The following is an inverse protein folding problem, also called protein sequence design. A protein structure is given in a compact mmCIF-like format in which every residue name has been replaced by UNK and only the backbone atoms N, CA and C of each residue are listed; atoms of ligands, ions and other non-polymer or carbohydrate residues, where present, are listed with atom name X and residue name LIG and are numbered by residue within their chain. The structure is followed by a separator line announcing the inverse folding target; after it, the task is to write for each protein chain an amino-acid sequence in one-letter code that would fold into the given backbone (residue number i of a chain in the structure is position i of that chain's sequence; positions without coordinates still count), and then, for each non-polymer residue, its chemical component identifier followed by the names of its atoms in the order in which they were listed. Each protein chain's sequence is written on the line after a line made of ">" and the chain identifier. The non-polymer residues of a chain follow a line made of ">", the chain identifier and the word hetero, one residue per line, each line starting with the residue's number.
data_IF_673621656939
#
_entry.id   IF_673621656939
#
_cell.length_a   1.000
_cell.length_b   1.000
_cell.length_c   1.000
_cell.angle_alpha   90.00
_cell.angle_beta   90.00
_cell.angle_gamma   90.00
#
_symmetry.space_group_name_H-M   'P 1'
#
loop_
_entity.id
_entity.type
_entity.pdbx_description
1 polymer ?
#
# COMPACT_ATOMS: atom_id res chain seq x y z
N UNK A 1 -9.43 11.78 10.60
CA UNK A 1 -8.61 11.93 9.55
C UNK A 1 -8.07 10.77 9.16
N UNK A 2 -7.90 9.52 10.11
CA UNK A 2 -6.55 9.09 10.51
C UNK A 2 -7.43 7.43 9.15
N UNK A 3 -8.63 7.43 9.57
CA UNK A 3 -9.38 6.16 8.55
C UNK A 3 -9.31 6.53 7.43
N UNK A 4 -9.74 7.40 6.76
CA UNK A 4 -9.33 8.29 5.74
C UNK A 4 -8.11 7.68 4.81
N UNK A 5 -6.93 7.55 5.55
CA UNK A 5 -5.61 6.99 5.45
C UNK A 5 -5.82 5.72 4.90
N UNK A 6 -6.25 4.54 6.04
CA UNK A 6 -6.61 3.93 6.29
C UNK A 6 -7.18 3.08 4.97
N UNK A 7 -8.35 3.81 4.59
CA UNK A 7 -9.65 3.32 3.39
C UNK A 7 -8.98 3.89 2.10
N UNK A 8 -8.01 4.98 2.07
CA UNK A 8 -7.49 5.24 1.04
C UNK A 8 -6.17 4.20 0.49
N UNK A 9 -5.53 3.65 1.94
CA UNK A 9 -4.16 2.85 1.16
C UNK A 9 -4.96 1.22 0.88
N UNK A 10 -6.01 0.70 1.77
CA UNK A 10 -6.29 -0.22 1.22
C UNK A 10 -7.24 -0.34 0.00
N UNK A 11 -8.01 0.66 -0.31
CA UNK A 11 -8.93 1.01 -1.41
C UNK A 11 -7.80 0.95 -2.93
N UNK A 12 -6.82 1.96 -2.52
CA UNK A 12 -6.07 2.46 -3.70
C UNK A 12 -5.39 1.08 -3.90
N UNK A 13 -4.81 0.85 -2.88
CA UNK A 13 -3.64 -0.73 -3.44
C UNK A 13 -4.75 -1.95 -3.79
N UNK A 14 -5.98 -2.42 -3.18
CA UNK A 14 -6.45 -3.71 -3.89
C UNK A 14 -7.19 -3.06 -5.38
N UNK A 15 -7.88 -1.88 -4.95
CA UNK A 15 -8.28 -1.36 -6.90
C UNK A 15 -7.09 -1.29 -7.78
N UNK A 16 -5.81 -0.81 -7.49
CA UNK A 16 -5.15 -0.67 -8.76
C UNK A 16 -4.19 -2.52 -8.99
N UNK A 17 -4.42 -3.25 -8.11
CA UNK A 17 -4.01 -4.57 -7.92
C UNK A 17 -5.03 -5.26 -8.63
N UNK A 18 -6.41 -4.72 -8.77
CA UNK A 18 -7.33 -5.80 -9.32
C UNK A 18 -7.31 -5.89 -10.72
N UNK A 19 -6.58 -4.78 -11.44
CA UNK A 19 -6.23 -4.60 -12.46
C UNK A 19 -5.63 -5.83 -13.34
N UNK A 20 -4.77 -6.64 -12.51
CA UNK A 20 -4.01 -7.84 -12.97
C UNK A 20 -4.89 -8.99 -13.65
N UNK A 21 -6.54 -8.71 -13.63
CA UNK A 21 -7.19 -9.75 -13.07
C UNK A 21 -7.69 -9.85 -14.66
N UNK A 22 -7.66 -8.64 -15.48
CA UNK A 22 -7.75 -7.95 -16.69
C UNK A 22 -6.86 -8.76 -17.72
N UNK A 23 -5.46 -9.44 -17.33
CA UNK A 23 -4.88 -10.18 -18.06
C UNK A 23 -4.28 -11.66 -18.04
N UNK A 24 -4.51 -11.70 -16.69
CA UNK A 24 -4.09 -13.10 -15.72
C UNK A 24 -5.13 -13.95 -14.89
N UNK A 25 -5.44 -15.32 -15.20
CA UNK A 25 -6.02 -15.50 -14.44
C UNK A 25 -5.89 -15.78 -12.83
N UNK A 26 -7.09 -15.23 -11.74
CA UNK A 26 -6.35 -15.18 -10.75
C UNK A 26 -6.87 -16.88 -9.65
N UNK A 27 -5.71 -16.51 -9.10
CA UNK A 27 -5.99 -17.51 -7.51
C UNK A 27 -7.46 -17.67 -7.59
N UNK A 28 -8.15 -19.50 -7.31
CA UNK A 28 -9.27 -19.76 -7.02
C UNK A 28 -9.26 -19.25 -5.33
N UNK A 29 -8.64 -19.62 -4.62
CA UNK A 29 -8.47 -19.19 -3.04
C UNK A 29 -8.47 -17.37 -2.97
N UNK A 30 -9.85 -17.64 -1.82
CA UNK A 30 -9.86 -16.19 -1.89
C UNK A 30 -9.01 -15.44 -0.93
N UNK A 31 -8.23 -16.24 -0.32
CA UNK A 31 -6.78 -15.58 0.64
C UNK A 31 -6.19 -15.04 -0.30
N UNK A 32 -5.47 -15.81 -1.02
CA UNK A 32 -4.39 -15.69 -1.88
C UNK A 32 -4.58 -14.92 -3.02
N UNK A 33 -5.80 -14.74 -3.51
CA UNK A 33 -6.21 -14.09 -4.67
C UNK A 33 -6.46 -12.22 -4.19
N UNK A 34 -6.99 -12.46 -2.73
CA UNK A 34 -6.57 -10.74 -2.35
C UNK A 34 -5.69 -10.00 -2.09
N UNK A 35 -4.51 -11.37 -1.34
CA UNK A 35 -3.20 -10.73 -0.92
C UNK A 35 -2.41 -10.12 -2.16
N UNK A 36 -2.52 -11.29 -3.26
CA UNK A 36 -1.84 -10.71 -4.55
C UNK A 36 -2.56 -9.86 -5.41
N UNK A 37 -3.95 -9.52 -5.35
CA UNK A 37 -3.95 -8.04 -5.60
C UNK A 37 -3.84 -7.05 -5.00
N UNK A 38 -3.62 -7.08 -3.23
CA UNK A 38 -2.75 -6.07 -2.42
C UNK A 38 -1.33 -5.50 -2.75
N UNK A 39 -0.73 -6.63 -3.08
CA UNK A 39 0.89 -6.32 -3.24
C UNK A 39 1.62 -6.52 -4.68
N UNK A 40 0.58 -6.66 -5.86
CA UNK A 40 0.52 -6.44 -6.79
C UNK A 40 0.23 -4.78 -6.69
N UNK A 41 -0.98 -4.65 -6.54
CA UNK A 41 -1.57 -3.04 -6.22
C UNK A 41 -0.75 -2.32 -5.67
N UNK A 42 0.22 -2.49 -4.72
CA UNK A 42 0.91 -2.20 -3.54
C UNK A 42 2.27 -1.29 -4.97
N UNK A 43 2.79 -2.68 -5.80
CA UNK A 43 4.11 -2.36 -6.33
C UNK A 43 3.10 -1.11 -7.67
N UNK A 44 1.87 -1.51 -8.15
CA UNK A 44 0.95 -0.34 -9.05
C UNK A 44 1.31 0.88 -8.44
N UNK A 45 0.87 1.16 -7.47
CA UNK A 45 0.88 2.65 -6.74
C UNK A 45 2.17 3.10 -6.83
N UNK A 46 3.01 2.24 -6.61
CA UNK A 46 4.37 3.35 -6.84
C UNK A 46 4.92 3.62 -7.90
N UNK A 47 4.98 2.64 -8.84
CA UNK A 47 5.40 2.27 -10.55
C UNK A 47 4.04 4.30 -11.18
N UNK A 48 2.90 3.75 -10.38
CA UNK A 48 2.30 5.01 -11.35
C UNK A 48 3.13 6.48 -10.78
N UNK A 49 3.05 6.46 -9.33
CA UNK A 49 3.45 7.46 -8.49
C UNK A 49 5.12 7.94 -9.48
N UNK A 50 5.63 6.93 -9.46
CA UNK A 50 6.68 7.33 -10.74
C UNK A 50 6.64 7.93 -12.07
N UNK A 51 5.66 7.37 -12.75
CA UNK A 51 5.07 7.39 -14.10
C UNK A 51 4.71 8.60 -14.27
N UNK A 52 3.88 9.15 -13.04
CA UNK A 52 3.13 10.71 -12.98
C UNK A 52 4.10 11.79 -12.71
N UNK A 53 5.30 11.01 -11.75
CA UNK A 53 6.18 11.93 -11.74
C UNK A 53 7.36 12.56 -12.71
N UNK A 54 7.22 11.45 -13.59
CA UNK A 54 7.96 11.79 -14.94
C UNK A 54 7.23 12.82 -15.77
N UNK A 55 5.98 12.58 -16.00
CA UNK A 55 4.85 13.39 -16.62
C UNK A 55 4.89 14.54 -16.01
N UNK A 56 5.16 15.04 -15.24
CA UNK A 56 5.09 16.36 -14.36
C UNK A 56 3.67 16.52 -13.99
N UNK A 57 3.07 15.29 -13.52
CA UNK A 57 1.37 15.10 -13.20
C UNK A 57 1.56 14.85 -11.66
N UNK A 58 0.75 15.91 -11.05
CA UNK A 58 1.07 16.45 -9.63
C UNK A 58 0.82 14.71 -8.66
N UNK A 59 1.64 14.38 -7.62
CA UNK A 59 1.42 13.18 -6.83
C UNK A 59 0.05 13.40 -5.99
N UNK A 60 -1.26 13.77 -7.08
CA UNK A 60 -2.29 14.15 -5.80
C UNK A 60 -3.17 12.47 -5.32
N UNK A 61 -3.10 12.10 -4.07
CA UNK A 61 -3.75 11.34 -3.67
C UNK A 61 -5.58 10.98 -4.45
N UNK A 62 -5.81 11.81 -5.00
CA UNK A 62 -7.14 11.70 -5.63
C UNK A 62 -7.32 11.11 -6.90
N UNK A 63 -6.40 10.97 -7.66
CA UNK A 63 -5.81 10.28 -8.63
C UNK A 63 -5.62 9.26 -8.62
N UNK A 64 -4.51 8.88 -7.68
CA UNK A 64 -4.77 7.36 -6.96
C UNK A 64 -6.00 6.53 -6.69
N UNK A 65 -6.73 7.14 -5.95
CA UNK A 65 -8.22 6.93 -5.47
C UNK A 65 -8.85 6.49 -6.87
N UNK A 66 -9.48 7.88 -7.96
CA UNK A 66 -10.01 7.41 -8.99
C UNK A 66 -10.01 6.32 -9.75
N UNK A 67 -8.40 6.53 -10.42
CA UNK A 67 -7.85 5.57 -10.85
C UNK A 67 -8.37 3.75 -9.96
N UNK A 68 -8.22 3.69 -9.05
CA UNK A 68 -8.53 2.62 -8.26
C UNK A 68 -10.03 2.21 -8.64
N UNK A 69 -10.56 3.43 -8.38
CA UNK A 69 -12.45 2.71 -8.57
C UNK A 69 -12.70 2.76 -9.98
N UNK A 70 -11.98 3.18 -10.38
CA UNK A 70 -12.16 2.61 -12.36
C UNK A 70 -11.83 1.49 -12.32
N UNK A 71 -10.94 0.91 -12.17
CA UNK A 71 -10.48 -0.45 -12.37
C UNK A 71 -11.41 -1.19 -11.80
N UNK A 72 -11.81 -0.94 -10.29
CA UNK A 72 -12.55 -1.83 -9.29
C UNK A 72 -14.52 -1.63 -10.21
N UNK A 73 -14.60 -0.60 -10.98
CA UNK A 73 -16.04 -0.32 -11.33
C UNK A 73 -16.38 -1.32 -12.53
N UNK A 74 -15.00 -1.40 -13.28
CA UNK A 74 -14.51 -2.08 -14.63
C UNK A 74 -14.39 -3.53 -14.28
N UNK A 75 -14.11 -4.09 -13.30
CA UNK A 75 -13.80 -5.10 -13.04
C UNK A 75 -15.76 -5.92 -12.34
N UNK A 76 -16.06 -5.05 -11.46
CA UNK A 76 -17.05 -5.59 -11.02
C UNK A 76 -18.25 -5.39 -12.18
N UNK A 77 -18.16 -4.72 -13.44
CA UNK A 77 -19.45 -4.58 -14.79
C UNK A 77 -19.12 -5.78 -15.13
N UNK A 78 -17.74 -6.18 -15.72
CA UNK A 78 -17.01 -7.63 -16.52
C UNK A 78 -17.49 -8.78 -15.60
N UNK A 79 -17.43 -9.24 -14.04
CA UNK A 79 -18.14 -9.89 -13.43
C UNK A 79 -19.43 -10.34 -13.39
N UNK A 80 -20.03 -9.00 -13.50
CA UNK A 80 -21.64 -8.67 -13.72
C UNK A 80 -21.67 -9.86 -15.12
N UNK A 81 -21.40 -9.07 -15.94
CA UNK A 81 -22.19 -9.70 -17.46
C UNK A 81 -20.97 -11.44 -17.66
N UNK A 82 -20.51 -11.70 -16.83
CA UNK A 82 -19.93 -12.87 -16.79
C UNK A 82 -20.72 -14.33 -15.64
N UNK A 83 -22.31 -13.57 -15.16
CA UNK A 83 -22.35 -14.46 -13.90
C UNK A 83 -21.46 -14.92 -13.29
N UNK A 84 -20.43 -13.81 -12.96
CA UNK A 84 -19.36 -14.74 -11.50
C UNK A 84 -19.49 -13.79 -10.61
N UNK A 85 -20.53 -13.13 -10.35
CA UNK A 85 -20.72 -12.45 -9.00
C UNK A 85 -20.42 -12.86 -7.91
N UNK A 86 -19.30 -13.13 -7.10
CA UNK A 86 -19.15 -13.56 -5.49
C UNK A 86 -19.11 -15.05 -5.00
N UNK A 87 -18.13 -15.75 -5.61
CA UNK A 87 -17.61 -17.38 -5.05
C UNK A 87 -16.95 -16.97 -4.41
N UNK A 88 -17.45 -16.73 -2.95
CA UNK A 88 -16.99 -16.70 -1.84
C UNK A 88 -16.52 -18.07 -1.00
N UNK A 89 -15.83 -18.66 -1.80
CA UNK A 89 -14.96 -19.63 -1.64
C UNK A 89 -13.74 -19.69 -0.05
N UNK A 90 -14.40 -19.41 0.76
CA UNK A 90 -13.33 -19.16 2.14
C UNK A 90 -12.70 -20.47 2.79
N UNK A 91 -12.24 -21.22 1.70
CA UNK A 91 -11.58 -22.71 1.83
C UNK A 91 -10.34 -21.81 3.03
N UNK A 92 -10.39 -21.59 4.14
CA UNK A 92 -9.53 -21.42 5.51
C UNK A 92 -8.98 -22.74 5.99
N UNK A 93 -7.84 -23.18 5.79
CA UNK A 93 -7.34 -24.14 6.63
C UNK A 93 -6.94 -23.76 7.72
N UNK A 94 -6.35 -24.68 8.95
CA UNK A 94 -6.20 -24.34 10.35
C UNK A 94 -4.50 -23.59 10.13
N UNK A 95 -3.99 -24.27 8.82
CA UNK A 95 -2.61 -22.96 8.58
C UNK A 95 -2.74 -21.28 8.05
N UNK A 96 -3.73 -21.44 7.48
CA UNK A 96 -3.65 -20.08 6.97
C UNK A 96 -4.64 -19.16 8.35
N UNK A 97 -5.28 -19.85 9.17
CA UNK A 97 -6.09 -19.27 10.62
C UNK A 97 -4.91 -19.41 11.19
N UNK A 98 -3.92 -19.71 11.46
CA UNK A 98 -2.69 -19.83 12.64
C UNK A 98 -2.08 -18.63 11.74
N UNK A 99 -1.54 -18.16 10.36
CA UNK A 99 -0.67 -17.48 10.20
C UNK A 99 -1.32 -15.72 10.20
N UNK A 100 -2.81 -15.94 10.11
CA UNK A 100 -3.08 -14.43 10.25
C UNK A 100 -3.44 -13.92 11.36
N UNK A 101 -3.45 -15.05 12.36
CA UNK A 101 -3.29 -14.74 14.19
C UNK A 101 -1.87 -14.23 14.39
N UNK A 102 -1.24 -15.08 13.80
CA UNK A 102 0.52 -14.59 13.62
C UNK A 102 0.70 -13.12 12.95
N UNK A 103 0.05 -12.85 11.99
CA UNK A 103 0.14 -11.53 11.67
C UNK A 103 -0.40 -10.55 12.46
N UNK A 104 -1.99 -10.64 13.11
CA UNK A 104 -2.45 -9.81 13.82
C UNK A 104 -1.82 -9.46 14.91
N UNK A 105 -0.97 -10.51 15.68
CA UNK A 105 -0.38 -10.45 16.48
C UNK A 105 1.16 -9.36 16.40
N UNK A 106 1.54 -9.73 15.70
CA UNK A 106 2.95 -8.95 14.49
C UNK A 106 2.65 -7.53 14.79
N UNK A 107 1.56 -7.67 13.75
CA UNK A 107 1.08 -6.24 13.48
C UNK A 107 0.79 -5.58 14.63
N UNK A 108 -0.08 -5.78 15.73
CA UNK A 108 -0.14 -5.26 17.10
C UNK A 108 0.93 -4.96 17.71
N UNK A 109 1.70 -5.91 18.31
CA UNK A 109 3.17 -5.34 18.65
C UNK A 109 4.25 -4.60 17.58
N UNK A 110 4.61 -4.82 16.17
CA UNK A 110 4.91 -3.22 15.16
C UNK A 110 4.18 -2.08 16.19
N UNK A 111 2.64 -2.29 16.03
CA UNK A 111 2.23 -0.77 16.20
C UNK A 111 2.73 -0.26 17.47
N UNK A 112 2.02 -1.15 18.58
CA UNK A 112 2.35 -0.82 20.16
C UNK A 112 3.82 -0.43 20.09
N UNK A 113 4.94 -1.24 19.97
CA UNK A 113 6.11 -0.69 19.82
C UNK A 113 6.42 0.66 19.05
N UNK A 114 6.14 0.35 17.56
CA UNK A 114 6.29 2.26 17.02
C UNK A 114 5.62 3.14 17.71
N UNK A 115 4.12 3.07 18.49
CA UNK A 115 3.68 4.28 19.13
C UNK A 115 4.13 3.86 20.77
N UNK A 116 5.20 3.50 21.28
CA UNK A 116 5.58 3.37 22.53
C UNK A 116 6.43 4.62 22.84
N UNK A 117 7.13 5.23 21.60
CA UNK A 117 7.58 6.78 21.91
C UNK A 117 6.74 7.45 20.73
N UNK A 118 6.91 8.98 21.98
CA UNK A 118 6.23 9.91 21.16
C UNK A 118 6.65 10.21 19.65
N UNK A 119 7.89 10.23 19.66
CA UNK A 119 8.60 11.64 18.49
C UNK A 119 9.20 9.82 17.59
N UNK A 120 9.79 10.79 16.57
CA UNK A 120 10.49 9.21 15.46
C UNK A 120 12.46 9.28 16.30
N UNK A 121 12.56 8.04 16.40
CA UNK A 121 13.74 7.94 17.28
C UNK A 121 15.09 8.08 16.85
N UNK A 122 15.37 8.16 15.79
CA UNK A 122 16.93 8.43 14.69
C UNK A 122 16.49 9.73 13.99
N UNK A 123 17.75 10.26 12.88
CA UNK A 123 18.33 11.07 12.16
C UNK A 123 17.45 10.61 10.55
N UNK A 124 17.36 9.37 10.50
CA UNK A 124 17.07 8.72 8.95
C UNK A 124 15.41 8.95 8.76
N UNK A 125 14.63 8.32 10.44
CA UNK A 125 13.51 8.48 10.15
C UNK A 125 13.09 10.32 10.01
N UNK A 126 13.87 11.19 10.50
CA UNK A 126 13.41 12.51 10.36
C UNK A 126 13.84 13.06 9.12
N UNK A 127 15.13 12.55 8.41
CA UNK A 127 15.22 12.56 7.01
C UNK A 127 14.17 12.56 6.23
N UNK A 128 13.60 10.84 6.23
CA UNK A 128 12.15 10.46 5.52
C UNK A 128 10.89 11.43 5.86
N UNK A 129 10.72 11.76 7.12
CA UNK A 129 9.61 12.62 7.45
C UNK A 129 9.72 14.17 6.74
N UNK A 130 10.66 14.86 6.63
CA UNK A 130 10.67 15.79 5.39
C UNK A 130 10.93 15.50 4.09
N UNK A 131 10.66 14.35 3.29
CA UNK A 131 10.84 13.98 2.11
C UNK A 131 9.17 13.53 2.27
N UNK A 132 8.40 13.11 2.89
CA UNK A 132 7.46 12.42 2.87
C UNK A 132 6.24 13.99 2.82
N UNK A 133 6.57 15.13 3.71
CA UNK A 133 5.78 16.12 3.73
C UNK A 133 6.65 16.83 2.51
N UNK A 134 7.44 17.02 2.10
CA UNK A 134 8.04 17.46 1.02
C UNK A 134 6.87 17.26 -0.26
N UNK A 135 7.01 15.39 -0.66
CA UNK A 135 5.86 15.06 -1.43
C UNK A 135 4.31 15.39 -1.44
N UNK A 136 3.85 15.51 -0.23
CA UNK A 136 2.38 15.84 0.12
C UNK A 136 2.02 17.16 -0.07
N UNK A 137 3.20 17.96 0.07
CA UNK A 137 2.70 19.30 -0.12
C UNK A 137 3.25 19.65 -2.00
N UNK A 138 3.89 19.45 -2.03
CA UNK A 138 4.45 19.81 -3.17
C UNK A 138 3.84 19.30 -4.89
N UNK A 139 3.21 18.17 -4.26
CA UNK A 139 2.79 16.77 -4.96
C UNK A 139 4.03 15.89 -6.20
N UNK A 140 4.70 16.46 -5.74
CA UNK A 140 6.51 15.88 -6.23
C UNK A 140 7.24 15.13 -6.00
N UNK A 141 7.93 14.26 -6.55
CA UNK A 141 9.04 13.44 -5.59
C UNK A 141 10.86 14.46 -6.58
N UNK A 142 10.68 15.43 -7.63
CA UNK A 142 11.45 15.97 -7.61
C UNK A 142 11.72 17.06 -7.28
N UNK A 143 13.31 17.33 -7.32
CA UNK A 143 13.63 18.70 -6.34
C UNK A 143 13.43 19.95 -7.13
N UNK A 144 12.65 20.66 -6.02
CA UNK A 144 12.89 22.03 -7.03
C UNK A 144 13.00 22.79 -5.65
N UNK A 145 13.19 24.50 -6.11
CA UNK A 145 13.73 25.07 -5.57
C UNK A 145 13.48 25.19 -3.57
N UNK A 146 12.44 25.22 -3.29
CA UNK A 146 11.92 24.67 -2.41
C UNK A 146 12.30 23.04 -1.41
N UNK A 147 12.93 22.31 -2.27
CA UNK A 147 13.41 21.39 -1.55
C UNK A 147 14.39 21.20 -0.52
N UNK A 148 14.44 20.25 0.41
CA UNK A 148 15.15 20.05 1.69
C UNK A 148 16.54 19.63 1.31
N UNK A 149 16.61 18.98 -0.24
CA UNK A 149 17.51 17.89 -0.57
C UNK A 149 17.79 18.10 -2.01
N UNK A 150 18.42 17.51 -2.26
CA UNK A 150 19.18 17.59 -3.52
C UNK A 150 18.29 15.68 -3.87
N UNK A 151 17.03 16.07 -4.39
CA UNK A 151 16.30 14.53 -4.76
C UNK A 151 16.86 13.50 -5.73
N UNK A 152 16.03 12.55 -5.25
CA UNK A 152 16.78 11.44 -5.98
C UNK A 152 18.35 11.12 -5.46
N UNK A 153 19.09 11.68 -4.98
CA UNK A 153 20.73 11.34 -4.26
C UNK A 153 20.76 11.81 -3.16
N UNK A 154 20.91 10.77 -2.57
CA UNK A 154 21.40 8.90 -2.66
C UNK A 154 19.79 7.95 -2.50
N UNK A 155 19.14 8.66 -2.15
CA UNK A 155 18.10 7.16 -2.25
C UNK A 155 16.50 7.29 -2.85
N UNK A 156 16.38 5.89 -2.84
CA UNK A 156 14.93 6.19 -4.14
C UNK A 156 14.10 6.75 -3.63
N UNK A 157 13.03 7.32 -4.06
CA UNK A 157 12.08 8.41 -3.57
C UNK A 157 10.95 7.26 -3.55
N UNK A 158 10.81 6.24 -3.81
CA UNK A 158 9.69 5.13 -3.68
C UNK A 158 8.47 5.06 -2.19
N UNK A 159 9.81 5.19 -1.20
CA UNK A 159 8.99 5.26 0.13
C UNK A 159 8.60 6.49 0.80
N UNK A 160 9.31 7.74 0.72
CA UNK A 160 8.81 9.30 0.85
C UNK A 160 7.36 9.39 -0.17
N UNK A 161 7.78 8.93 -1.46
CA UNK A 161 6.39 9.38 -2.57
C UNK A 161 4.65 8.47 -2.03
N UNK A 162 5.37 7.45 -1.36
CA UNK A 162 4.07 6.15 -1.49
C UNK A 162 3.71 7.11 -0.22
N UNK A 163 4.56 7.27 1.11
CA UNK A 163 3.78 8.11 2.83
C UNK A 163 3.29 9.25 1.85
N UNK A 164 4.45 9.73 1.27
CA UNK A 164 3.95 11.40 1.05
C UNK A 164 2.32 11.39 0.13
N UNK A 165 2.23 10.85 -0.10
CA UNK A 165 1.03 10.37 -1.15
C UNK A 165 -0.48 10.21 0.01
N UNK A 166 -0.28 8.95 1.28
CA UNK A 166 -1.07 8.75 1.65
C UNK A 166 -1.40 9.63 3.60
N UNK A 167 -0.04 10.65 3.39
CA UNK A 167 0.05 11.98 4.11
C UNK A 167 -1.09 12.86 3.52
N UNK A 168 -1.18 13.14 2.42
CA UNK A 168 -2.06 14.47 2.05
C UNK A 168 -3.57 14.20 2.82
N UNK A 169 -3.98 12.23 2.98
CA UNK A 169 -5.07 12.44 3.81
C UNK A 169 -5.26 12.18 5.07
N UNK A 170 -5.00 12.54 5.90
CA UNK A 170 -4.42 12.89 7.27
C UNK A 170 -3.41 14.11 7.41
N UNK A 171 -3.52 14.70 8.70
CA UNK A 171 -2.91 15.98 9.39
C UNK A 171 -1.35 14.99 10.02
N UNK A 172 -1.19 14.24 10.13
CA UNK A 172 -0.33 13.81 11.42
C UNK A 172 0.39 12.77 10.66
N UNK A 173 1.67 13.26 10.53
CA UNK A 173 2.96 12.80 9.77
C UNK A 173 3.48 11.46 10.69
N UNK A 174 3.68 11.59 12.17
CA UNK A 174 4.10 10.28 13.18
C UNK A 174 2.98 9.79 12.46
N UNK A 175 1.86 9.63 13.16
CA UNK A 175 0.83 8.85 12.37
C UNK A 175 0.65 8.12 10.92
N UNK A 176 1.08 8.74 10.30
CA UNK A 176 1.38 7.59 9.03
C UNK A 176 2.38 6.87 8.81
N UNK A 177 3.44 7.80 8.91
CA UNK A 177 5.11 7.07 9.40
C UNK A 177 4.97 5.54 10.38
N UNK A 178 4.49 5.96 11.75
CA UNK A 178 4.16 5.00 12.61
C UNK A 178 3.24 3.51 11.75
N UNK A 179 2.38 3.99 12.21
CA UNK A 179 1.28 3.11 11.74
C UNK A 179 1.82 1.84 10.35
N UNK A 180 1.70 2.74 9.25
CA UNK A 180 2.00 1.95 7.62
C UNK A 180 3.38 1.54 7.24
N UNK A 181 4.21 1.82 8.50
CA UNK A 181 5.44 1.20 8.79
C UNK A 181 5.41 -0.42 9.32
N UNK A 182 4.56 0.05 10.51
CA UNK A 182 4.01 -1.69 11.62
C UNK A 182 3.31 -2.09 10.16
N UNK A 183 2.33 -1.80 9.30
CA UNK A 183 1.65 -2.50 8.93
C UNK A 183 2.38 -3.11 7.18
N UNK A 184 3.28 -2.48 7.21
CA UNK A 184 4.02 -2.83 5.79
C UNK A 184 4.90 -3.63 5.94
N UNK A 185 5.50 -3.22 7.14
CA UNK A 185 6.72 -4.51 7.84
C UNK A 185 6.44 -5.79 8.22
N UNK A 186 4.68 -6.28 8.72
CA UNK A 186 3.67 -6.97 8.93
C UNK A 186 3.11 -8.34 7.86
N UNK A 187 3.00 -7.48 7.27
CA UNK A 187 2.10 -8.02 5.65
C UNK A 187 3.37 -8.89 5.04
N UNK A 188 4.43 -9.00 5.05
CA UNK A 188 5.10 -10.01 4.19
C UNK A 188 5.15 -11.31 5.36
N UNK A 189 4.83 -11.53 6.38
CA UNK A 189 4.09 -12.55 7.33
C UNK A 189 3.14 -13.69 6.30
N UNK A 190 2.14 -13.06 5.14
CA UNK A 190 1.18 -13.69 4.97
C UNK A 190 2.06 -14.05 3.25
N UNK A 191 2.38 -13.19 2.89
CA UNK A 191 2.94 -13.37 1.34
C UNK A 191 4.17 -14.50 1.95
N UNK A 192 4.77 -14.35 2.98
CA UNK A 192 5.66 -16.20 3.24
C UNK A 192 5.39 -17.13 3.28
N UNK A 193 3.94 -17.38 3.87
CA UNK A 193 3.09 -18.49 3.98
C UNK A 193 2.60 -19.11 2.62
N UNK A 194 2.03 -17.79 1.91
CA UNK A 194 1.79 -18.62 0.49
C UNK A 194 2.96 -18.80 -0.59
N UNK A 195 4.18 -18.24 0.10
CA UNK A 195 5.31 -18.31 -0.96
C UNK A 195 5.58 -19.71 -0.48
N UNK A 196 6.24 -20.07 0.89
CA UNK A 196 6.40 -21.50 0.96
C UNK A 196 5.47 -22.57 1.02
N UNK A 197 3.97 -22.60 0.36
CA UNK A 197 2.72 -23.17 0.02
C UNK A 197 3.34 -23.70 -1.25
N UNK A 198 3.71 -23.00 -1.70
CA UNK A 198 4.18 -23.40 -3.34
C UNK A 198 5.44 -24.65 -3.57
N UNK A 199 5.99 -24.85 -2.38
CA UNK A 199 7.09 -25.52 -2.03
C UNK A 199 7.00 -26.96 -1.26
N UNK A 200 5.55 -27.02 -0.67
CA UNK A 200 5.33 -27.92 0.05
C UNK A 200 3.95 -28.78 -0.54
N UNK A 201 3.99 -28.88 -1.89
CA UNK A 201 2.85 -29.43 -2.49
C UNK A 201 3.60 -30.49 -3.02
#
# INVERSE_FOLDING_TARGET
>A
MELLSIIFFFLSTYGLGAAISFFVAESEEFLERNLMRFGIGLGLMLFLGFLLNLLKIPLDWRIFMILSLLVLISKFYLDYRKNRLFSLDLKLNMYAVLVIVLFAATSYMHVKGAFAYPYLEDDDSWSHSLGIKYVAVEKTAFAGPNSPFGYLDPYPPAYDMLFGIIHQTNNSLYWTMKFFNALIVSIPLIFFYFFAKIFTK
#
